data_IF_646671830298
#
_entry.id   IF_646671830298
#
_cell.length_a   1.000
_cell.length_b   1.000
_cell.length_c   1.000
_cell.angle_alpha   90.00
_cell.angle_beta   90.00
_cell.angle_gamma   90.00
#
_symmetry.space_group_name_H-M   'P 1'
#
loop_
_entity.id
_entity.type
_entity.pdbx_description
1 polymer ?
#
# COMPACT_ATOMS: atom_id res chain seq x y z
N UNK A 1 23.18 23.12 12.37
CA UNK A 1 23.81 22.19 12.83
C UNK A 1 25.13 22.17 11.73
N UNK A 2 25.90 21.81 12.28
CA UNK A 2 27.08 21.24 12.03
C UNK A 2 27.11 19.68 11.50
N UNK A 3 26.98 19.71 9.87
CA UNK A 3 27.32 18.78 9.37
C UNK A 3 28.84 18.55 8.91
N UNK A 4 29.34 16.98 9.66
CA UNK A 4 30.31 16.68 9.12
C UNK A 4 30.47 15.81 8.24
N UNK A 5 32.02 15.74 7.81
CA UNK A 5 32.20 15.26 6.46
C UNK A 5 31.32 13.73 6.12
N UNK A 6 32.37 12.72 7.31
CA UNK A 6 31.43 11.82 7.45
C UNK A 6 29.74 11.28 7.11
N UNK A 7 29.36 12.49 7.58
CA UNK A 7 27.90 12.39 7.92
C UNK A 7 27.38 12.94 6.16
N UNK A 8 27.86 13.77 5.40
CA UNK A 8 27.88 13.55 3.99
C UNK A 8 27.98 12.30 2.97
N UNK A 9 29.32 12.06 3.34
CA UNK A 9 29.72 10.64 2.71
C UNK A 9 28.65 9.39 2.76
N UNK A 10 28.15 9.36 3.78
CA UNK A 10 26.99 8.41 4.22
C UNK A 10 25.99 8.50 3.35
N UNK A 11 25.41 9.94 3.51
CA UNK A 11 24.23 10.44 3.12
C UNK A 11 24.24 10.19 1.02
N UNK A 12 25.71 10.35 1.09
CA UNK A 12 25.96 9.96 -0.30
C UNK A 12 25.74 8.57 -1.36
N UNK A 13 26.72 7.95 0.08
CA UNK A 13 26.31 6.42 0.09
C UNK A 13 24.89 5.84 0.11
N UNK A 14 23.85 6.36 0.64
CA UNK A 14 23.01 5.56 0.59
C UNK A 14 21.78 6.38 -0.22
N UNK A 15 22.19 7.14 -0.90
CA UNK A 15 21.66 7.52 -2.75
C UNK A 15 22.02 6.82 -3.33
N UNK A 16 23.33 6.33 -3.95
CA UNK A 16 24.51 6.24 -4.70
C UNK A 16 24.67 4.62 -4.91
N UNK A 17 24.50 4.01 -3.66
CA UNK A 17 24.53 2.99 -3.68
C UNK A 17 23.89 1.81 -2.95
N UNK A 18 23.01 2.34 -2.32
CA UNK A 18 22.40 1.39 -1.44
C UNK A 18 20.29 1.80 -1.35
N UNK A 19 20.48 2.32 -3.09
CA UNK A 19 19.18 2.84 -3.46
C UNK A 19 18.34 3.36 -2.11
N UNK A 20 18.52 4.09 -1.42
CA UNK A 20 17.88 5.32 -0.79
C UNK A 20 16.76 6.32 -1.34
N UNK A 21 15.65 5.75 -1.97
CA UNK A 21 14.34 7.00 -2.50
C UNK A 21 13.86 7.42 -1.74
N UNK A 22 13.18 8.59 -2.41
CA UNK A 22 11.49 8.64 -2.10
C UNK A 22 10.46 8.13 -3.01
N UNK A 23 10.05 6.73 -2.07
CA UNK A 23 8.92 6.02 -2.93
C UNK A 23 7.85 6.74 -3.38
N UNK A 24 7.42 8.14 -2.80
CA UNK A 24 6.35 8.82 -3.54
C UNK A 24 6.39 10.33 -2.65
N UNK A 25 6.07 11.53 -3.61
CA UNK A 25 5.41 11.96 -3.27
C UNK A 25 3.80 12.32 -3.48
N UNK A 26 2.58 12.29 -3.04
CA UNK A 26 1.37 12.07 -2.85
C UNK A 26 0.24 13.43 -2.11
N UNK A 27 0.01 13.82 -3.07
CA UNK A 27 -0.81 15.04 -2.52
C UNK A 27 -2.29 14.81 -2.89
N UNK A 28 -2.74 14.72 -1.22
CA UNK A 28 -3.93 14.21 -0.68
C UNK A 28 -4.58 15.64 -1.01
N UNK A 29 -5.85 15.42 -2.05
CA UNK A 29 -6.77 16.69 -2.05
C UNK A 29 -8.48 16.07 -1.85
N UNK A 30 -9.12 17.48 -1.22
CA UNK A 30 -10.42 16.88 -0.88
C UNK A 30 -11.19 17.22 -1.85
N UNK A 31 -12.29 16.32 -2.34
CA UNK A 31 -13.13 16.31 -3.35
C UNK A 31 -14.75 17.13 -2.80
N UNK A 32 -14.75 17.25 -1.69
CA UNK A 32 -16.39 17.34 -1.09
C UNK A 32 -16.64 18.58 -1.43
N UNK A 33 -16.41 19.41 -2.07
CA UNK A 33 -17.36 20.51 -3.07
C UNK A 33 -17.54 20.03 -4.05
N UNK A 34 -16.87 19.16 -4.72
CA UNK A 34 -17.33 18.56 -6.41
C UNK A 34 -18.35 17.95 -6.05
N UNK A 35 -18.97 17.44 -5.20
CA UNK A 35 -20.56 16.53 -5.21
C UNK A 35 -21.72 17.38 -5.58
N UNK A 36 -22.35 16.70 -6.99
CA UNK A 36 -23.46 17.37 -7.36
C UNK A 36 -24.39 16.05 -7.50
N UNK A 37 -25.38 16.13 -8.07
CA UNK A 37 -26.54 15.43 -8.91
C UNK A 37 -26.32 14.99 -9.77
N UNK A 38 -25.75 15.55 -10.75
CA UNK A 38 -25.64 15.56 -12.11
C UNK A 38 -24.28 14.63 -12.29
N UNK A 39 -23.97 13.94 -12.70
CA UNK A 39 -22.95 13.32 -12.76
C UNK A 39 -21.73 14.15 -13.66
N UNK A 40 -22.06 14.51 -14.85
CA UNK A 40 -21.27 15.01 -15.67
C UNK A 40 -21.00 16.34 -15.05
N UNK A 41 -21.40 17.54 -14.47
CA UNK A 41 -20.88 17.80 -13.84
C UNK A 41 -20.23 17.91 -12.75
N UNK A 42 -20.24 16.71 -11.88
CA UNK A 42 -19.78 15.97 -10.78
C UNK A 42 -18.32 15.94 -11.66
N UNK A 43 -18.18 15.11 -12.62
CA UNK A 43 -16.98 14.89 -13.29
C UNK A 43 -16.00 16.28 -13.44
N UNK A 44 -16.85 16.93 -13.78
CA UNK A 44 -16.60 18.48 -14.27
C UNK A 44 -15.50 19.00 -13.17
N UNK A 45 -16.38 19.32 -12.08
CA UNK A 45 -15.66 19.66 -10.54
C UNK A 45 -14.87 18.90 -10.43
N UNK A 46 -14.49 17.63 -10.04
CA UNK A 46 -13.06 16.72 -9.90
C UNK A 46 -12.21 16.83 -10.96
N UNK A 47 -12.38 16.80 -11.94
CA UNK A 47 -11.29 17.14 -13.18
C UNK A 47 -10.22 18.49 -12.89
N UNK A 48 -11.27 19.66 -12.74
CA UNK A 48 -11.19 20.93 -12.66
C UNK A 48 -10.57 21.28 -11.17
N UNK A 49 -10.85 20.94 -9.92
CA UNK A 49 -10.20 20.68 -8.52
C UNK A 49 -8.65 19.89 -8.98
N UNK A 50 -8.57 18.50 -9.20
CA UNK A 50 -7.32 17.95 -9.65
C UNK A 50 -6.28 18.51 -10.03
N UNK A 51 -6.80 18.84 -11.37
CA UNK A 51 -5.85 19.72 -12.38
C UNK A 51 -5.26 20.93 -11.58
N UNK A 52 -6.13 21.59 -11.32
CA UNK A 52 -5.35 23.16 -10.64
C UNK A 52 -5.03 23.04 -9.23
N UNK A 53 -5.18 22.06 -8.47
CA UNK A 53 -4.52 21.96 -7.34
C UNK A 53 -3.39 21.43 -7.41
N UNK A 54 -2.91 19.90 -8.28
CA UNK A 54 -1.87 19.50 -8.26
C UNK A 54 -1.06 19.96 -9.55
N UNK A 55 -1.10 21.32 -9.95
CA UNK A 55 -0.76 21.53 -11.52
C UNK A 55 0.82 22.01 -11.13
N UNK A 56 1.02 21.89 -9.98
CA UNK A 56 2.53 22.15 -10.10
C UNK A 56 3.57 20.92 -9.45
N UNK A 57 2.62 19.95 -8.80
CA UNK A 57 3.40 18.63 -8.44
C UNK A 57 4.34 17.99 -9.07
N UNK A 58 3.90 17.68 -9.92
CA UNK A 58 5.20 17.20 -11.11
C UNK A 58 6.67 17.78 -10.87
N UNK A 59 6.69 19.32 -11.52
CA UNK A 59 7.65 20.03 -11.77
C UNK A 59 7.99 20.42 -10.15
N UNK A 60 7.72 20.44 -9.27
CA UNK A 60 8.53 20.77 -8.09
C UNK A 60 9.11 19.26 -6.91
N UNK A 61 8.10 18.33 -7.54
CA UNK A 61 9.03 17.15 -7.39
C UNK A 61 10.47 16.50 -8.17
N UNK A 62 10.22 16.74 -9.49
CA UNK A 62 11.33 16.99 -10.32
C UNK A 62 12.81 17.65 -9.82
N UNK A 63 11.99 18.98 -9.68
CA UNK A 63 13.33 20.00 -9.10
C UNK A 63 13.79 19.76 -7.45
N UNK A 64 13.17 19.20 -6.66
CA UNK A 64 13.23 18.50 -5.52
C UNK A 64 14.43 17.39 -5.72
N UNK A 65 14.26 16.42 -6.57
CA UNK A 65 14.77 15.54 -7.36
C UNK A 65 16.47 15.73 -7.67
N UNK A 66 16.60 16.56 -7.93
CA UNK A 66 17.50 17.37 -9.41
C UNK A 66 18.52 18.33 -8.05
N UNK A 67 17.99 18.65 -7.07
CA UNK A 67 18.59 19.80 -5.99
C UNK A 67 19.12 19.29 -4.98
N UNK A 68 18.27 17.86 -4.57
CA UNK A 68 18.97 17.27 -3.47
C UNK A 68 19.44 16.22 -3.91
N UNK A 69 19.39 15.42 -5.20
CA UNK A 69 20.13 14.50 -5.23
C UNK A 69 19.54 13.20 -5.05
N UNK A 70 18.31 13.03 -4.07
CA UNK A 70 17.27 12.32 -3.89
C UNK A 70 16.33 11.95 -5.02
N UNK A 71 16.44 10.39 -5.47
CA UNK A 71 15.40 9.88 -6.49
C UNK A 71 13.75 9.88 -5.75
N UNK A 72 13.37 10.30 -6.63
CA UNK A 72 11.28 10.54 -6.58
C UNK A 72 10.69 9.40 -7.44
N UNK A 73 10.72 7.87 -7.27
CA UNK A 73 9.94 7.31 -7.79
C UNK A 73 8.86 7.45 -8.38
N UNK A 74 7.81 7.98 -7.34
CA UNK A 74 6.46 8.16 -8.10
C UNK A 74 5.65 10.00 -7.58
N UNK A 75 5.14 10.04 -8.35
CA UNK A 75 4.65 11.37 -8.42
C UNK A 75 3.13 11.12 -8.62
N UNK A 76 2.02 11.26 -7.22
CA UNK A 76 0.62 10.09 -6.98
C UNK A 76 -0.06 11.27 -6.48
N UNK A 77 -1.38 11.25 -6.50
CA UNK A 77 -2.53 12.18 -5.94
C UNK A 77 -3.40 11.09 -5.08
N UNK A 78 -4.29 11.35 -4.41
CA UNK A 78 -5.08 10.52 -3.68
C UNK A 78 -6.29 11.66 -3.27
N UNK A 79 -7.21 11.35 -3.20
CA UNK A 79 -8.44 11.83 -3.15
C UNK A 79 -9.48 11.58 -2.45
N UNK A 80 -10.63 11.95 -1.98
CA UNK A 80 -11.68 12.02 -1.31
C UNK A 80 -12.20 10.40 -1.48
N UNK A 81 -12.62 9.48 -0.51
CA UNK A 81 -13.58 8.19 -1.59
C UNK A 81 -14.72 8.62 -2.01
N UNK A 82 -14.19 8.18 -3.43
CA UNK A 82 -15.10 8.09 -4.64
C UNK A 82 -16.75 8.19 -4.13
N UNK A 83 -16.78 7.29 -3.38
CA UNK A 83 -18.61 6.53 -2.84
C UNK A 83 -18.96 7.86 -2.19
N UNK A 84 -18.23 8.77 -1.51
CA UNK A 84 -18.76 9.43 -0.52
C UNK A 84 -19.78 10.51 -1.48
N UNK A 85 -18.33 11.36 -2.11
CA UNK A 85 -19.46 12.47 -3.06
C UNK A 85 -20.36 11.55 -4.05
N UNK A 86 -20.26 10.40 -4.80
CA UNK A 86 -20.96 9.66 -5.12
C UNK A 86 -22.72 9.92 -4.78
N UNK A 87 -22.58 9.68 -3.11
CA UNK A 87 -23.82 9.40 -3.11
C UNK A 87 -24.90 10.81 -3.06
N UNK A 88 -24.52 11.92 -4.02
CA UNK A 88 -25.33 12.46 -4.38
C UNK A 88 -26.09 12.69 -5.79
N UNK A 89 -25.55 11.81 -6.50
CA UNK A 89 -25.94 11.57 -7.51
C UNK A 89 -26.37 9.92 -7.79
N UNK A 90 -27.47 9.61 -8.54
CA UNK A 90 -28.80 8.87 -9.14
C UNK A 90 -27.96 7.49 -9.59
N UNK A 91 -26.92 7.70 -10.29
CA UNK A 91 -26.02 7.29 -11.60
C UNK A 91 -25.67 6.14 -10.87
N UNK A 92 -25.96 4.76 -11.52
CA UNK A 92 -25.86 3.41 -11.73
C UNK A 92 -24.35 2.86 -11.37
N UNK A 93 -23.92 3.40 -12.76
CA UNK A 93 -22.63 2.94 -13.43
C UNK A 93 -21.33 4.86 -12.85
N UNK A 94 -20.65 4.58 -11.91
CA UNK A 94 -19.49 5.24 -11.59
C UNK A 94 -18.45 5.32 -12.43
N UNK A 95 -17.84 4.55 -13.92
CA UNK A 95 -17.12 4.65 -14.25
C UNK A 95 -16.48 5.73 -15.08
N UNK A 96 -17.30 6.59 -15.29
CA UNK A 96 -17.10 7.72 -16.07
C UNK A 96 -16.49 8.77 -14.78
N UNK A 97 -16.54 8.87 -13.51
CA UNK A 97 -15.42 9.30 -12.16
C UNK A 97 -14.18 8.80 -12.51
N UNK A 98 -14.13 7.13 -12.40
CA UNK A 98 -12.65 6.51 -13.21
C UNK A 98 -11.99 7.49 -14.17
N UNK A 99 -12.65 7.45 -15.62
CA UNK A 99 -11.98 7.89 -16.20
C UNK A 99 -11.81 9.06 -16.16
N UNK A 100 -12.77 9.71 -15.34
CA UNK A 100 -11.72 11.85 -14.90
C UNK A 100 -10.74 11.66 -13.78
N UNK A 101 -10.75 10.63 -13.51
CA UNK A 101 -9.31 10.67 -12.55
C UNK A 101 -8.03 10.34 -13.76
N UNK A 102 -8.43 9.45 -13.92
CA UNK A 102 -7.43 8.75 -15.44
C UNK A 102 -6.90 10.02 -16.27
N UNK A 103 -7.60 10.76 -16.37
CA UNK A 103 -7.25 11.98 -17.49
C UNK A 103 -6.97 13.09 -16.77
N UNK A 104 -7.40 13.25 -15.80
CA UNK A 104 -6.49 14.45 -14.78
C UNK A 104 -5.08 13.74 -14.35
N UNK A 105 -4.85 12.22 -13.98
CA UNK A 105 -3.50 11.82 -13.74
C UNK A 105 -2.86 11.98 -14.68
N UNK A 106 -3.41 11.64 -16.32
CA UNK A 106 -2.56 11.67 -17.63
C UNK A 106 -2.35 13.37 -17.60
N UNK A 107 -3.14 14.55 -17.84
CA UNK A 107 -3.00 15.60 -17.71
C UNK A 107 -1.85 16.48 -16.84
N UNK A 108 -2.26 15.72 -15.62
CA UNK A 108 -0.96 15.98 -14.49
C UNK A 108 0.65 15.74 -15.09
N UNK A 109 0.59 14.53 -15.76
CA UNK A 109 2.14 13.56 -15.62
C UNK A 109 2.41 12.70 -14.42
N UNK A 110 1.08 12.54 -14.17
CA UNK A 110 1.36 11.76 -12.06
C UNK A 110 1.30 10.56 -12.87
N UNK A 111 1.96 9.66 -11.64
CA UNK A 111 1.83 7.92 -12.12
C UNK A 111 0.90 7.10 -11.53
N UNK A 112 0.05 7.74 -10.54
CA UNK A 112 -1.38 7.01 -10.26
C UNK A 112 -2.04 7.95 -9.36
N UNK A 113 -3.28 7.45 -9.29
CA UNK A 113 -4.05 8.36 -8.69
C UNK A 113 -5.46 7.14 -7.52
N UNK A 114 -5.23 7.50 -6.56
CA UNK A 114 -6.18 6.79 -5.66
C UNK A 114 -7.41 7.16 -5.16
N UNK A 115 -8.24 6.96 -4.50
CA UNK A 115 -9.74 7.17 -4.19
C UNK A 115 -10.60 7.00 -4.93
N UNK A 116 -10.67 6.25 -6.02
CA UNK A 116 -12.04 5.46 -6.69
C UNK A 116 -12.05 4.11 -5.15
N UNK A 117 -12.76 4.90 -4.47
CA UNK A 117 -12.85 4.08 -3.19
C UNK A 117 -13.71 4.13 -2.27
N UNK A 118 -14.11 3.09 -1.46
CA UNK A 118 -15.46 2.94 -0.37
C UNK A 118 -15.31 2.17 0.90
N UNK A 119 -15.82 3.10 2.12
CA UNK A 119 -15.40 2.56 3.36
C UNK A 119 -16.71 2.17 3.85
N UNK A 120 -16.61 0.98 3.83
CA UNK A 120 -17.97 -0.17 4.03
C UNK A 120 -18.03 -0.90 4.93
N UNK A 121 -16.80 -1.07 6.11
CA UNK A 121 -16.57 -1.46 7.52
C UNK A 121 -17.75 -1.52 8.59
N UNK A 122 -18.66 -0.38 8.33
CA UNK A 122 -19.83 0.06 9.18
C UNK A 122 -21.18 -0.66 8.36
N UNK A 123 -21.40 -0.77 6.75
CA UNK A 123 -22.15 -0.92 6.54
C UNK A 123 -21.88 -1.04 4.86
N UNK A 124 -22.88 -1.49 4.00
CA UNK A 124 -23.08 -1.49 2.67
C UNK A 124 -24.18 0.35 2.53
N UNK A 125 -23.60 1.30 1.88
CA UNK A 125 -24.81 2.42 1.24
C UNK A 125 -25.25 1.59 0.11
N UNK A 126 -25.79 2.66 -0.57
CA UNK A 126 -26.54 2.65 -2.39
C UNK A 126 -25.23 2.97 -3.20
N UNK A 127 -24.36 4.31 -2.70
CA UNK A 127 -23.19 4.80 -3.55
C UNK A 127 -22.04 3.68 -2.87
N UNK A 128 -21.94 2.97 -2.24
CA UNK A 128 -20.95 2.11 -2.00
C UNK A 128 -20.96 1.19 -3.04
N UNK A 129 -22.65 0.02 -3.00
CA UNK A 129 -22.59 -0.74 -4.16
C UNK A 129 -22.40 -0.25 -5.39
N UNK A 130 -22.59 0.73 -5.67
CA UNK A 130 -22.82 1.43 -7.21
C UNK A 130 -20.77 1.69 -7.50
N UNK A 131 -20.65 1.86 -6.72
CA UNK A 131 -19.37 2.05 -6.92
C UNK A 131 -18.49 0.42 -6.94
N UNK A 132 -18.79 -0.06 -5.96
CA UNK A 132 -17.83 -1.28 -6.27
C UNK A 132 -18.36 -2.30 -6.91
N UNK A 133 -19.67 -2.33 -7.87
CA UNK A 133 -20.21 -2.97 -9.05
C UNK A 133 -19.51 -1.94 -10.17
N UNK A 134 -18.80 -0.90 -10.13
CA UNK A 134 -17.99 -0.42 -11.26
C UNK A 134 -16.44 -0.55 -10.94
N UNK A 135 -16.25 -0.92 -9.86
CA UNK A 135 -14.57 -1.26 -9.99
C UNK A 135 -14.23 -2.17 -11.15
N UNK A 136 -14.39 -3.36 -11.54
CA UNK A 136 -13.80 -4.27 -12.34
C UNK A 136 -14.05 -3.70 -13.62
N UNK A 137 -14.60 -2.48 -13.78
CA UNK A 137 -15.00 -2.00 -15.61
C UNK A 137 -14.08 -0.72 -15.37
N UNK A 138 -13.72 -0.23 -14.79
CA UNK A 138 -12.90 0.59 -14.06
C UNK A 138 -11.21 0.70 -14.04
N UNK A 139 -10.96 0.36 -13.51
CA UNK A 139 -10.30 -0.61 -13.52
C UNK A 139 -9.36 -1.26 -14.72
N UNK A 140 -10.04 -2.11 -15.64
CA UNK A 140 -9.99 -2.79 -17.01
C UNK A 140 -10.11 -1.82 -18.45
N UNK A 141 -10.49 -0.42 -17.97
CA UNK A 141 -10.48 1.34 -18.82
C UNK A 141 -9.47 2.02 -18.31
N UNK A 142 -8.99 1.78 -17.49
CA UNK A 142 -7.76 3.01 -16.84
C UNK A 142 -6.68 2.71 -16.46
N UNK A 143 -5.53 3.40 -16.97
CA UNK A 143 -4.20 2.98 -17.08
C UNK A 143 -3.72 3.53 -15.29
N UNK A 144 -4.02 5.11 -14.78
CA UNK A 144 -3.27 5.37 -13.52
C UNK A 144 -4.45 5.43 -12.39
N UNK A 145 -5.40 4.90 -12.16
CA UNK A 145 -6.54 4.44 -11.31
C UNK A 145 -6.29 3.43 -10.54
N UNK A 146 -6.41 3.44 -9.07
CA UNK A 146 -5.98 2.55 -8.34
C UNK A 146 -7.43 2.73 -7.05
N UNK A 147 -7.84 1.61 -6.89
CA UNK A 147 -9.03 1.04 -5.79
C UNK A 147 -8.80 0.59 -4.19
N UNK A 148 -9.38 0.75 -3.75
CA UNK A 148 -9.24 0.36 -2.24
C UNK A 148 -10.92 0.29 -1.76
N UNK A 149 -11.04 -0.67 -0.96
CA UNK A 149 -12.11 -0.75 0.00
C UNK A 149 -12.00 -0.92 1.48
N UNK A 150 -12.72 -0.42 2.29
CA UNK A 150 -12.32 -0.94 3.72
C UNK A 150 -13.56 -1.70 4.64
N UNK A 151 -13.51 -3.15 4.42
CA UNK A 151 -14.37 -3.96 5.01
C UNK A 151 -14.65 -4.37 6.38
N UNK A 152 -13.35 -3.93 6.98
CA UNK A 152 -13.13 -4.28 8.59
C UNK A 152 -12.46 -3.01 8.94
N UNK A 153 -13.16 -3.17 10.88
CA UNK A 153 -12.11 -2.48 11.77
C UNK A 153 -12.21 -2.59 12.98
N UNK A 154 -11.34 -2.38 13.68
CA UNK A 154 -11.16 -2.85 15.21
C UNK A 154 -12.86 -2.22 15.64
N UNK A 155 -13.04 -1.21 15.67
CA UNK A 155 -13.85 -0.92 16.65
C UNK A 155 -15.46 -1.33 15.92
N UNK A 156 -15.46 -1.56 14.78
CA UNK A 156 -16.68 -2.20 13.68
C UNK A 156 -17.10 -3.66 13.43
N UNK A 157 -15.73 -4.18 13.48
CA UNK A 157 -15.56 -5.77 13.09
C UNK A 157 -15.56 -5.72 11.91
N UNK A 158 -15.45 -7.21 10.99
CA UNK A 158 -15.75 -7.80 9.74
C UNK A 158 -17.33 -7.49 8.64
N UNK A 159 -17.27 -6.71 7.81
CA UNK A 159 -18.59 -7.17 7.19
C UNK A 159 -18.24 -8.08 6.10
N UNK A 160 -18.84 -8.94 6.52
CA UNK A 160 -18.77 -10.34 5.87
C UNK A 160 -19.44 -10.19 4.41
N UNK A 161 -20.73 -9.52 4.29
CA UNK A 161 -21.00 -9.07 3.05
C UNK A 161 -20.38 -8.77 2.11
N UNK A 162 -19.74 -7.53 2.47
CA UNK A 162 -18.53 -6.64 2.09
C UNK A 162 -17.16 -7.87 1.59
N UNK A 163 -17.19 -8.80 2.48
CA UNK A 163 -15.58 -9.62 2.20
C UNK A 163 -15.72 -10.44 1.19
N UNK A 164 -16.90 -11.01 0.85
CA UNK A 164 -17.75 -11.95 -0.17
C UNK A 164 -18.04 -11.07 -1.37
N UNK A 165 -18.42 -9.79 -1.25
CA UNK A 165 -18.39 -8.67 -2.16
C UNK A 165 -17.21 -8.54 -3.60
N UNK A 166 -16.52 -8.41 -2.33
CA UNK A 166 -15.10 -7.85 -2.51
C UNK A 166 -14.31 -9.11 -3.42
N UNK A 167 -14.49 -10.50 -2.92
CA UNK A 167 -13.75 -11.56 -3.30
C UNK A 167 -14.41 -11.64 -5.04
N UNK A 168 -15.36 -11.87 -5.10
CA UNK A 168 -16.13 -11.38 -6.33
C UNK A 168 -15.59 -10.24 -6.83
N UNK A 169 -15.21 -8.87 -7.01
CA UNK A 169 -14.84 -7.66 -7.58
C UNK A 169 -13.64 -8.35 -7.84
N UNK A 170 -12.47 -8.58 -6.90
CA UNK A 170 -11.13 -9.10 -7.19
C UNK A 170 -10.72 -10.33 -8.72
N UNK A 171 -12.23 -11.13 -8.24
CA UNK A 171 -11.88 -12.32 -9.50
C UNK A 171 -12.39 -11.78 -10.68
N UNK A 172 -13.26 -10.70 -10.78
CA UNK A 172 -13.95 -10.32 -11.60
C UNK A 172 -12.80 -8.87 -12.38
N UNK A 173 -12.19 -8.15 -11.44
CA UNK A 173 -11.36 -7.11 -12.38
C UNK A 173 -10.06 -7.74 -12.91
N UNK A 174 -9.57 -9.30 -12.54
CA UNK A 174 -8.71 -10.43 -13.09
C UNK A 174 -9.17 -10.61 -13.99
N UNK A 175 -10.29 -10.87 -13.96
CA UNK A 175 -10.73 -11.81 -15.24
C UNK A 175 -11.25 -10.62 -16.69
N UNK A 176 -11.43 -9.35 -16.61
CA UNK A 176 -11.80 -8.30 -17.44
C UNK A 176 -10.16 -7.50 -17.63
N UNK A 177 -8.86 -8.25 -17.59
CA UNK A 177 -7.67 -7.56 -17.73
C UNK A 177 -6.91 -8.78 -18.01
N UNK A 178 -7.22 -10.01 -17.88
CA UNK A 178 -6.40 -11.38 -18.80
C UNK A 178 -5.22 -10.82 -19.76
N UNK A 179 -5.77 -9.73 -20.72
CA UNK A 179 -4.85 -9.58 -21.99
C UNK A 179 -3.39 -8.68 -21.43
N UNK A 180 -3.44 -8.34 -20.22
CA UNK A 180 -2.50 -7.59 -19.46
C UNK A 180 -2.59 -8.01 -18.34
N UNK A 181 -1.72 -9.38 -18.17
CA UNK A 181 -1.72 -10.25 -16.91
C UNK A 181 -2.64 -10.26 -15.95
N UNK A 182 -3.71 -9.83 -15.68
CA UNK A 182 -4.71 -9.46 -14.62
C UNK A 182 -4.51 -8.85 -14.13
N UNK A 183 -3.45 -7.38 -14.32
CA UNK A 183 -3.39 -6.23 -13.97
C UNK A 183 -4.50 -5.56 -13.23
N UNK A 184 -5.64 -5.17 -13.69
CA UNK A 184 -6.53 -5.13 -12.95
C UNK A 184 -6.96 -5.22 -11.20
N UNK A 185 -6.44 -6.78 -11.08
CA UNK A 185 -6.53 -7.18 -9.45
C UNK A 185 -5.31 -6.34 -9.15
N UNK A 186 -4.49 -6.45 -9.48
CA UNK A 186 -2.81 -5.67 -8.43
C UNK A 186 -3.00 -4.16 -8.22
N UNK A 187 -4.26 -3.70 -9.40
CA UNK A 187 -4.33 -2.27 -8.66
C UNK A 187 -5.74 -2.40 -7.80
N UNK A 188 -6.32 -3.03 -7.11
CA UNK A 188 -7.19 -3.42 -6.05
C UNK A 188 -6.65 -3.87 -4.78
N UNK A 189 -6.67 -3.01 -3.67
CA UNK A 189 -6.70 -3.73 -2.14
C UNK A 189 -7.68 -3.12 -1.24
N UNK A 190 -8.32 -4.56 -0.93
CA UNK A 190 -9.30 -5.03 0.39
C UNK A 190 -8.36 -4.29 2.02
N UNK A 191 -9.14 -3.95 2.63
CA UNK A 191 -8.49 -3.35 3.83
C UNK A 191 -8.89 -3.65 5.18
N UNK A 192 -8.82 -3.83 6.18
CA UNK A 192 -9.01 -3.66 7.86
C UNK A 192 -8.70 -2.28 8.12
N UNK A 193 -8.87 -1.66 9.10
CA UNK A 193 -8.38 0.03 9.63
C UNK A 193 -7.76 0.24 8.45
N UNK A 194 -8.16 0.82 7.49
CA UNK A 194 -7.40 1.59 6.38
C UNK A 194 -6.89 2.59 6.75
N UNK A 195 -5.59 3.23 6.88
CA UNK A 195 -5.34 4.78 7.08
C UNK A 195 -5.63 5.52 6.20
N UNK A 196 -6.41 7.12 6.86
CA UNK A 196 -6.36 7.84 5.75
C UNK A 196 -5.43 9.23 5.24
N UNK A 197 -4.25 9.00 5.37
CA UNK A 197 -3.20 9.56 5.36
C UNK A 197 -2.28 8.81 4.38
N UNK A 198 -2.38 7.66 3.84
CA UNK A 198 -0.86 6.75 3.60
C UNK A 198 -1.04 7.47 1.95
N UNK A 199 0.41 7.50 1.75
CA UNK A 199 1.10 8.19 0.22
C UNK A 199 1.43 6.39 -0.80
N UNK A 200 0.62 5.63 0.05
CA UNK A 200 1.09 4.17 -0.88
C UNK A 200 -0.30 3.58 -1.80
N UNK A 201 0.13 4.06 -2.95
CA UNK A 201 -1.13 2.76 -4.03
C UNK A 201 -1.24 1.34 -3.46
N UNK A 202 -1.91 0.55 -3.96
CA UNK A 202 -3.45 0.97 -3.90
C UNK A 202 -3.89 1.99 -3.25
N UNK A 203 -3.90 1.84 -1.42
CA UNK A 203 -4.28 2.08 -1.11
C UNK A 203 -4.63 3.92 -0.08
N UNK A 204 -3.91 4.25 -0.95
CA UNK A 204 -4.32 6.15 -0.70
C UNK A 204 -5.51 6.60 -0.89
N UNK A 205 -6.18 7.43 -0.05
CA UNK A 205 -7.14 8.37 -0.51
C UNK A 205 -6.67 9.33 0.94
N UNK A 206 -7.57 10.17 0.54
CA UNK A 206 -7.43 11.94 0.70
C UNK A 206 -8.95 11.71 2.39
N UNK A 207 -8.48 11.81 3.73
CA UNK A 207 -9.12 11.47 4.71
C UNK A 207 -10.79 12.68 4.96
N UNK A 208 -11.27 12.30 5.47
CA UNK A 208 -11.92 13.67 6.32
C UNK A 208 -11.52 14.04 7.73
N UNK A 209 -11.66 15.50 7.62
CA UNK A 209 -10.82 16.23 8.54
C UNK A 209 -9.30 16.61 8.51
N UNK A 210 -8.71 16.23 6.98
CA UNK A 210 -7.65 16.91 6.46
C UNK A 210 -8.00 18.24 5.64
N UNK A 211 -6.89 18.96 5.93
CA UNK A 211 -7.09 19.86 5.03
C UNK A 211 -7.44 20.19 3.85
N UNK A 212 -7.74 20.74 2.70
CA UNK A 212 -8.40 20.71 1.27
C UNK A 212 -6.96 20.04 0.47
N UNK A 213 -6.10 20.10 0.75
CA UNK A 213 -4.56 19.57 0.20
C UNK A 213 -3.99 19.62 0.95
N UNK A 214 -2.76 18.46 1.00
CA UNK A 214 -2.01 17.84 1.86
C UNK A 214 -0.63 17.30 1.54
N UNK A 215 0.57 17.03 1.38
CA UNK A 215 1.67 16.56 0.50
C UNK A 215 1.85 15.20 1.70
N UNK A 216 1.69 14.44 1.91
CA UNK A 216 2.31 13.09 2.67
C UNK A 216 3.55 12.76 1.43
N UNK A 217 4.64 11.88 2.34
CA UNK A 217 5.56 11.45 1.66
C UNK A 217 5.70 10.26 1.84
N UNK A 218 6.34 9.38 0.66
CA UNK A 218 6.90 7.67 1.27
C UNK A 218 7.99 7.95 1.38
N UNK A 219 8.94 7.19 1.77
CA UNK A 219 10.43 6.91 2.05
C UNK A 219 10.73 5.72 2.50
N UNK A 220 11.59 5.36 1.20
CA UNK A 220 12.07 4.19 1.44
C UNK A 220 13.36 3.67 1.37
N UNK A 221 14.09 2.57 1.91
CA UNK A 221 15.43 2.00 2.17
C UNK A 221 15.88 0.94 2.53
N UNK A 222 15.43 -0.15 2.01
CA UNK A 222 15.54 -1.71 2.49
C UNK A 222 17.31 -1.80 2.08
N UNK A 223 17.55 -1.44 0.90
CA UNK A 223 19.09 -1.57 0.56
C UNK A 223 19.90 -0.72 1.48
N UNK A 224 19.43 -0.12 1.85
CA UNK A 224 20.37 1.40 3.25
C UNK A 224 20.21 0.35 4.48
N UNK A 225 19.26 -0.14 4.68
CA UNK A 225 18.65 -1.30 5.74
C UNK A 225 19.49 -2.78 5.76
N UNK A 226 19.80 -3.01 4.84
CA UNK A 226 20.62 -4.31 4.30
C UNK A 226 22.34 -3.92 4.53
N UNK A 227 22.47 -2.95 3.99
CA UNK A 227 24.11 -2.79 3.92
C UNK A 227 24.04 -2.13 5.46
N UNK A 228 23.59 -1.58 6.05
CA UNK A 228 23.78 -1.33 7.64
C UNK A 228 23.83 -2.51 8.40
N UNK A 229 22.80 -3.58 8.24
CA UNK A 229 23.02 -4.58 8.70
C UNK A 229 24.20 -5.71 8.86
N UNK A 230 24.22 -5.55 7.47
CA UNK A 230 25.91 -6.02 6.89
C UNK A 230 27.31 -5.69 7.71
N UNK A 231 27.00 -4.09 7.95
CA UNK A 231 28.35 -4.24 8.78
C UNK A 231 28.19 -4.47 10.41
N UNK A 232 27.55 -5.30 11.13
CA UNK A 232 27.65 -5.87 12.19
C UNK A 232 28.45 -6.87 12.18
N UNK A 233 29.22 -7.12 13.50
CA UNK A 233 30.05 -8.55 13.31
C UNK A 233 28.97 -9.79 14.01
N UNK A 234 29.44 -10.94 13.30
CA UNK A 234 28.75 -11.89 13.77
C UNK A 234 28.30 -12.52 15.11
N UNK A 235 29.14 -11.71 16.12
CA UNK A 235 28.71 -11.50 17.57
C UNK A 235 27.64 -10.30 18.06
N UNK A 236 27.20 -9.91 17.38
CA UNK A 236 26.08 -8.97 17.79
C UNK A 236 24.87 -9.88 18.36
N UNK A 237 24.40 -8.63 19.60
CA UNK A 237 23.01 -9.81 19.59
C UNK A 237 22.02 -8.85 19.62
N UNK A 238 20.76 -9.36 19.49
CA UNK A 238 19.50 -8.91 18.73
C UNK A 238 19.24 -7.43 19.84
N UNK A 239 20.21 -7.03 20.54
CA UNK A 239 19.44 -5.33 20.99
C UNK A 239 20.67 -4.90 19.83
N UNK A 240 22.09 -5.49 19.69
CA UNK A 240 22.64 -4.14 18.77
C UNK A 240 22.18 -4.40 17.69
N UNK A 241 21.19 -5.28 16.90
CA UNK A 241 20.84 -5.56 15.48
C UNK A 241 19.04 -4.46 16.04
N UNK A 242 18.71 -4.31 16.91
CA UNK A 242 17.56 -3.59 16.79
C UNK A 242 18.01 -2.02 17.03
N UNK A 243 19.11 -1.50 17.89
CA UNK A 243 19.62 -0.20 18.14
C UNK A 243 20.58 0.12 16.42
N UNK A 244 20.99 -0.63 15.74
CA UNK A 244 21.56 -0.32 14.36
C UNK A 244 20.43 -0.09 13.38
N UNK A 245 19.18 -1.26 13.51
CA UNK A 245 17.98 -0.55 12.51
C UNK A 245 17.29 0.64 12.95
N UNK A 246 17.39 1.11 14.11
CA UNK A 246 16.34 2.35 14.90
C UNK A 246 17.37 3.10 14.35
N UNK A 247 19.00 3.62 14.50
CA UNK A 247 19.66 4.82 13.86
C UNK A 247 19.19 4.25 12.29
N UNK A 248 19.36 3.40 11.87
CA UNK A 248 19.32 3.57 10.11
C UNK A 248 17.79 4.18 9.98
N UNK A 249 16.63 3.78 10.50
CA UNK A 249 15.48 4.23 10.10
C UNK A 249 15.46 5.45 10.50
N UNK A 250 16.49 6.31 11.77
CA UNK A 250 16.03 7.74 12.07
C UNK A 250 16.99 8.89 10.64
N UNK A 251 17.69 7.99 10.32
CA UNK A 251 18.63 8.66 9.01
C UNK A 251 17.84 8.67 8.02
N UNK A 252 16.70 7.70 7.34
CA UNK A 252 16.32 7.54 6.25
C UNK A 252 14.99 8.53 6.72
N UNK A 253 14.11 8.71 7.84
CA UNK A 253 13.10 9.19 8.17
C UNK A 253 13.20 10.74 7.90
N UNK A 254 14.85 11.33 8.32
CA UNK A 254 15.74 12.57 8.45
C UNK A 254 15.42 13.11 6.87
N UNK A 255 15.63 12.41 5.78
CA UNK A 255 15.13 12.60 4.35
C UNK A 255 14.09 12.97 3.94
N UNK A 256 13.41 11.86 4.27
CA UNK A 256 11.78 12.21 4.16
C UNK A 256 10.89 13.28 4.49
N UNK A 257 11.31 13.59 5.66
CA UNK A 257 11.23 14.86 6.74
C UNK A 257 11.84 15.83 6.14
N UNK A 258 12.85 16.13 5.67
CA UNK A 258 13.46 17.00 4.43
C UNK A 258 12.91 17.41 3.30
N UNK A 259 12.38 16.62 2.93
CA UNK A 259 11.67 16.73 1.36
C UNK A 259 10.32 16.93 1.36
N UNK A 260 9.81 16.23 2.56
CA UNK A 260 8.22 16.92 2.80
C UNK A 260 7.87 18.30 3.20
N UNK A 261 8.83 18.51 3.95
CA UNK A 261 8.79 19.84 4.39
C UNK A 261 8.72 21.17 3.22
N UNK A 262 10.08 20.70 2.25
CA UNK A 262 10.35 21.54 1.06
C UNK A 262 9.31 21.19 0.11
N UNK A 263 9.09 20.14 -0.18
CA UNK A 263 7.35 20.33 -0.91
C UNK A 263 6.35 20.70 -0.93
N UNK A 264 6.23 21.19 0.88
CA UNK A 264 5.28 21.43 1.42
C UNK A 264 5.13 23.17 0.98
N UNK A 265 6.19 23.44 1.37
CA UNK A 265 6.35 25.20 0.84
C UNK A 265 6.68 25.64 -0.28
N UNK A 266 7.17 24.82 -1.04
CA UNK A 266 7.47 25.00 -2.62
C UNK A 266 5.50 25.15 -3.43
N UNK A 267 4.89 24.20 -2.97
CA UNK A 267 3.74 24.04 -3.70
C UNK A 267 2.62 24.83 -2.57
N UNK A 268 2.72 25.30 -1.53
CA UNK A 268 2.33 26.11 -0.88
C UNK A 268 0.74 25.53 0.01
N UNK A 269 0.90 24.12 0.22
CA UNK A 269 -0.09 23.63 0.53
C UNK A 269 0.18 22.86 2.24
N UNK A 270 -0.56 22.26 2.92
CA UNK A 270 -0.38 22.03 4.57
C UNK A 270 0.62 20.39 4.55
N UNK A 271 2.04 20.27 4.94
CA UNK A 271 2.09 18.93 5.30
C UNK A 271 1.68 18.07 6.02
N UNK A 272 1.81 16.55 5.60
CA UNK A 272 0.66 15.68 6.07
C UNK A 272 1.79 15.20 6.50
N UNK A 273 2.18 13.76 6.75
CA UNK A 273 2.97 12.38 7.04
C UNK A 273 3.89 12.34 5.95
N UNK A 274 5.30 11.88 7.04
CA UNK A 274 6.40 11.18 6.10
C UNK A 274 5.91 9.65 6.76
N UNK A 275 5.72 8.73 5.65
CA UNK A 275 5.47 7.51 6.02
C UNK A 275 7.04 6.63 5.49
N UNK A 276 7.66 5.84 6.74
CA UNK A 276 8.80 5.36 6.76
C UNK A 276 8.76 4.30 6.49
N UNK A 277 8.40 3.37 5.28
CA UNK A 277 8.23 1.94 4.19
C UNK A 277 9.30 1.46 3.77
N UNK A 278 9.78 0.39 4.52
CA UNK A 278 10.75 -0.86 3.73
C UNK A 278 10.28 -1.81 2.80
N UNK A 279 9.49 -0.44 1.72
CA UNK A 279 9.13 -0.94 0.96
C UNK A 279 10.19 -1.64 -0.16
N UNK A 280 10.37 -2.77 -0.88
CA UNK A 280 11.33 -3.37 -1.67
C UNK A 280 11.11 -2.93 -2.87
N UNK A 281 12.03 -3.28 -3.77
CA UNK A 281 11.95 -2.83 -5.20
C UNK A 281 12.36 -4.31 -5.79
N UNK A 282 12.49 -4.99 -7.04
CA UNK A 282 12.79 -6.15 -7.88
C UNK A 282 14.43 -5.98 -8.16
N UNK A 283 14.87 -4.72 -7.63
CA UNK A 283 16.26 -4.46 -7.47
C UNK A 283 16.94 -5.38 -6.22
N UNK A 284 18.59 -4.97 -6.95
CA UNK A 284 19.72 -6.23 -6.61
C UNK A 284 19.73 -5.52 -5.47
N UNK A 285 19.65 -5.87 -3.47
CA UNK A 285 20.01 -5.03 -2.68
C UNK A 285 18.80 -4.62 -1.77
N UNK A 286 17.71 -4.32 -2.99
CA UNK A 286 16.61 -3.79 -2.47
C UNK A 286 15.52 -4.46 -1.95
N UNK A 287 15.83 -5.42 -0.84
CA UNK A 287 15.22 -6.35 -0.56
C UNK A 287 14.40 -6.68 0.92
N UNK A 288 13.56 -6.87 2.02
CA UNK A 288 13.48 -7.16 3.12
C UNK A 288 13.40 -7.97 3.26
N UNK A 289 13.09 -9.25 2.48
CA UNK A 289 13.63 -10.80 2.89
C UNK A 289 15.19 -11.07 3.24
N UNK A 290 15.77 -10.37 2.42
CA UNK A 290 17.88 -9.94 2.47
C UNK A 290 17.67 -9.38 4.10
N UNK A 291 16.95 -8.72 4.11
CA UNK A 291 17.25 -7.84 5.95
C UNK A 291 16.52 -9.11 7.13
N UNK A 292 15.17 -9.38 6.64
CA UNK A 292 15.18 -11.17 7.71
C UNK A 292 16.08 -11.77 7.60
N UNK A 293 17.10 -12.55 6.79
CA UNK A 293 18.33 -13.29 6.53
C UNK A 293 19.28 -12.50 7.22
N UNK A 294 19.35 -11.37 7.28
CA UNK A 294 21.32 -10.92 7.35
C UNK A 294 20.31 -10.45 9.72
N UNK A 295 19.23 -10.40 10.12
CA UNK A 295 18.95 -10.71 11.16
C UNK A 295 18.93 -11.78 11.82
N UNK A 296 19.32 -13.01 10.88
CA UNK A 296 19.85 -13.92 11.14
C UNK A 296 18.30 -15.18 10.70
N UNK A 297 17.77 -15.11 10.14
CA UNK A 297 16.98 -16.47 9.56
C UNK A 297 17.68 -17.03 8.35
N UNK A 298 17.70 -18.21 8.16
CA UNK A 298 18.19 -19.00 7.04
C UNK A 298 17.84 -18.91 5.35
N UNK A 299 15.83 -18.57 5.82
CA UNK A 299 15.78 -18.25 4.60
C UNK A 299 14.47 -17.84 4.96
N UNK A 300 14.06 -16.55 4.05
CA UNK A 300 13.10 -16.13 4.31
C UNK A 300 11.76 -17.35 4.18
N UNK A 301 10.42 -17.19 5.08
CA UNK A 301 9.57 -17.88 5.19
C UNK A 301 9.89 -19.13 6.66
N UNK A 302 10.99 -19.40 6.65
CA UNK A 302 11.70 -20.49 7.56
C UNK A 302 10.70 -20.36 9.19
N UNK A 303 11.23 -20.85 10.03
CA UNK A 303 11.28 -20.68 11.62
C UNK A 303 11.67 -19.54 11.69
N UNK A 304 11.62 -18.93 12.74
CA UNK A 304 12.16 -17.90 13.23
C UNK A 304 11.49 -16.08 11.84
N UNK A 305 11.12 -16.47 10.64
CA UNK A 305 11.35 -14.85 10.03
C UNK A 305 9.88 -14.21 10.59
N UNK A 306 8.83 -14.84 10.61
CA UNK A 306 8.27 -13.76 12.00
C UNK A 306 8.52 -13.02 13.38
N UNK A 307 9.47 -13.99 14.36
CA UNK A 307 10.45 -13.21 14.93
C UNK A 307 11.34 -12.29 14.62
N UNK A 308 11.94 -12.02 13.28
CA UNK A 308 12.86 -11.40 12.83
C UNK A 308 12.06 -9.96 12.62
N UNK A 309 10.64 -10.66 11.30
CA UNK A 309 10.05 -9.19 11.07
C UNK A 309 9.55 -8.50 11.99
N UNK A 310 8.75 -9.22 13.18
CA UNK A 310 8.26 -8.20 14.33
C UNK A 310 9.32 -7.22 14.72
N UNK A 311 10.70 -8.09 15.58
CA UNK A 311 12.19 -6.85 15.41
C UNK A 311 12.16 -5.89 14.66
N UNK A 312 12.14 -6.28 13.04
CA UNK A 312 12.35 -5.33 12.29
C UNK A 312 11.57 -4.02 12.48
N UNK A 313 9.92 -4.53 12.12
CA UNK A 313 8.77 -3.66 12.08
C UNK A 313 8.65 -2.50 13.26
N UNK A 314 9.15 -3.20 14.28
CA UNK A 314 9.11 -2.67 15.94
C UNK A 314 10.29 -1.51 16.16
N UNK A 315 11.96 -1.63 15.38
CA UNK A 315 13.10 -0.93 15.29
C UNK A 315 12.87 -0.08 14.62
N UNK A 316 11.74 -0.55 13.45
CA UNK A 316 11.75 0.95 11.80
C UNK A 316 10.89 2.17 12.83
N UNK A 317 9.77 1.73 13.34
CA UNK A 317 9.09 2.77 13.77
C UNK A 317 9.13 3.26 14.86
N UNK A 318 10.01 2.46 15.70
CA UNK A 318 10.96 3.94 17.05
C UNK A 318 11.55 4.44 16.33
N UNK A 319 12.93 4.13 15.64
CA UNK A 319 13.50 5.15 14.96
C UNK A 319 12.89 6.35 14.26
N UNK A 320 12.00 6.28 13.42
CA UNK A 320 10.97 7.02 12.58
C UNK A 320 10.31 8.19 13.47
N UNK A 321 9.96 7.39 14.54
CA UNK A 321 9.47 8.93 15.51
C UNK A 321 10.19 9.29 16.05
N UNK A 322 11.35 8.77 16.21
CA UNK A 322 12.57 9.81 16.84
C UNK A 322 13.23 11.16 15.46
N UNK A 323 12.55 10.88 14.23
CA UNK A 323 13.14 11.65 13.43
C UNK A 323 12.62 12.64 12.96
N UNK A 324 10.90 12.52 12.78
CA UNK A 324 10.16 13.24 12.81
C UNK A 324 8.88 13.18 13.58
N UNK A 325 8.39 14.14 13.69
CA UNK A 325 6.97 14.42 14.49
C UNK A 325 5.53 13.96 13.72
N UNK A 326 5.41 13.71 12.58
CA UNK A 326 4.63 13.23 11.53
C UNK A 326 4.94 12.19 11.03
N UNK A 327 5.16 11.53 11.73
CA UNK A 327 5.08 9.91 11.08
C UNK A 327 3.70 9.30 11.25
N UNK A 328 3.34 8.64 9.63
CA UNK A 328 2.02 8.14 9.85
C UNK A 328 1.97 6.98 8.70
N UNK A 329 1.19 6.97 8.13
CA UNK A 329 0.52 5.82 6.87
C UNK A 329 1.08 4.92 7.31
N UNK A 330 1.69 3.58 6.71
CA UNK A 330 1.67 2.53 6.62
C UNK A 330 3.10 1.77 6.90
N UNK A 331 3.64 3.36 7.74
CA UNK A 331 5.50 2.89 8.71
C UNK A 331 6.08 1.27 8.85
N UNK A 332 6.77 0.92 8.15
CA UNK A 332 7.17 -0.26 9.06
C UNK A 332 7.91 -0.93 7.81
N UNK A 333 7.70 -2.58 8.00
CA UNK A 333 8.17 -2.91 7.28
C UNK A 333 6.93 -3.88 5.91
N UNK A 334 7.12 -3.70 4.96
CA UNK A 334 6.38 -4.05 3.55
C UNK A 334 6.74 -5.49 3.46
N UNK A 335 6.12 -6.86 3.05
CA UNK A 335 6.56 -8.02 2.47
C UNK A 335 5.69 -8.14 1.13
N UNK A 336 5.62 -7.25 0.19
CA UNK A 336 5.00 -7.36 -0.99
C UNK A 336 5.75 -9.10 -1.57
N UNK A 337 5.29 -9.82 -2.40
CA UNK A 337 5.76 -10.56 -2.75
C UNK A 337 6.04 -10.82 -4.32
N UNK A 338 5.87 -9.81 -5.16
CA UNK A 338 6.20 -9.73 -6.58
C UNK A 338 7.29 -8.67 -6.43
N UNK A 339 7.35 -7.87 -5.17
CA UNK A 339 8.15 -6.50 -5.48
C UNK A 339 9.80 -6.60 -4.52
N UNK A 340 9.46 -7.97 -4.19
CA UNK A 340 11.00 -8.31 -3.90
C UNK A 340 11.40 -9.68 -3.81
N UNK A 341 12.72 -9.39 -4.73
CA UNK A 341 13.36 -10.41 -4.99
C UNK A 341 13.65 -11.71 -4.38
N UNK A 342 13.88 -11.43 -2.81
CA UNK A 342 14.39 -12.38 -1.89
C UNK A 342 12.96 -13.03 -1.61
N UNK A 343 11.51 -12.36 -1.55
CA UNK A 343 10.37 -13.01 -1.25
C UNK A 343 10.11 -13.99 -2.62
N UNK A 344 10.50 -13.26 -4.14
CA UNK A 344 9.88 -14.14 -4.81
C UNK A 344 10.78 -15.29 -4.59
N UNK A 345 12.02 -15.36 -4.41
CA UNK A 345 12.57 -16.26 -4.22
C UNK A 345 12.23 -17.56 -3.45
N UNK A 346 11.91 -16.77 -1.89
CA UNK A 346 11.83 -17.80 -1.02
C UNK A 346 10.22 -18.56 -1.32
N UNK A 347 9.42 -18.29 -2.02
CA UNK A 347 8.18 -18.41 -2.87
C UNK A 347 8.37 -19.63 -4.32
N UNK A 348 9.20 -19.21 -4.68
CA UNK A 348 9.42 -20.09 -5.72
C UNK A 348 10.50 -21.54 -4.88
N UNK A 349 11.13 -21.58 -4.11
CA UNK A 349 12.17 -22.64 -3.32
C UNK A 349 11.04 -22.98 -2.62
N UNK A 350 9.47 -22.93 -2.11
CA UNK A 350 8.53 -23.45 -1.41
C UNK A 350 8.71 -23.03 -0.36
N UNK A 351 10.08 -22.09 0.46
CA UNK A 351 9.78 -21.86 1.49
C UNK A 351 8.85 -20.64 2.57
N UNK A 352 8.44 -19.87 1.37
CA UNK A 352 7.41 -18.77 1.54
C UNK A 352 6.46 -19.45 0.90
N UNK A 353 5.36 -19.85 2.13
CA UNK A 353 3.63 -20.09 1.95
C UNK A 353 2.63 -19.07 2.29
N UNK A 354 1.59 -18.97 1.64
CA UNK A 354 0.54 -18.07 1.96
C UNK A 354 0.17 -18.10 3.45
N UNK A 355 -0.07 -19.49 4.33
CA UNK A 355 -0.15 -19.29 5.53
C UNK A 355 0.67 -18.61 6.41
N UNK A 356 2.12 -19.16 5.86
CA UNK A 356 3.25 -18.06 7.13
C UNK A 356 3.12 -16.66 6.15
N UNK A 357 3.08 -16.00 5.35
CA UNK A 357 2.54 -14.51 4.74
C UNK A 357 1.60 -14.10 5.92
N UNK A 358 0.55 -15.10 6.11
CA UNK A 358 -0.94 -14.31 6.58
C UNK A 358 0.31 -14.25 8.60
N UNK A 359 0.77 -15.43 8.93
CA UNK A 359 1.68 -15.64 10.11
C UNK A 359 2.31 -14.20 10.22
N UNK A 360 3.27 -13.81 9.03
CA UNK A 360 3.68 -12.41 9.40
C UNK A 360 3.18 -11.26 9.09
N UNK A 361 1.83 -11.39 8.28
CA UNK A 361 1.14 -10.21 8.41
C UNK A 361 0.61 -9.59 9.68
N UNK A 362 0.59 -10.48 10.93
CA UNK A 362 0.25 -10.37 12.29
C UNK A 362 1.40 -9.07 12.63
N UNK A 363 2.25 -9.13 12.23
CA UNK A 363 3.72 -8.07 12.81
C UNK A 363 4.14 -7.31 11.76
N UNK A 364 4.15 -7.59 10.19
CA UNK A 364 4.06 -6.35 9.21
C UNK A 364 3.24 -4.98 8.97
N UNK A 365 3.49 -4.33 8.78
CA UNK A 365 2.69 -2.95 8.48
C UNK A 365 1.63 -3.03 7.28
N UNK A 366 1.31 -3.92 6.55
CA UNK A 366 0.33 -4.21 5.48
C UNK A 366 0.00 -5.13 5.41
N UNK A 367 0.15 -6.34 5.27
CA UNK A 367 -0.82 -7.41 4.84
C UNK A 367 -0.28 -8.16 3.92
N UNK A 368 -1.13 -8.88 3.01
CA UNK A 368 -1.13 -9.72 1.57
C UNK A 368 -0.72 -8.96 0.60
N UNK A 369 0.14 -8.93 0.02
CA UNK A 369 0.19 -7.53 -0.80
C UNK A 369 1.14 -8.56 -1.92
N UNK A 370 0.72 -7.82 -3.27
CA UNK A 370 0.92 -8.29 -4.62
C UNK A 370 1.49 -9.98 -4.32
N UNK A 371 0.38 -10.77 -4.26
CA UNK A 371 0.44 -12.02 -4.24
C UNK A 371 -0.55 -12.66 -5.54
N UNK A 372 0.15 -13.85 -6.53
CA UNK A 372 -0.35 -14.27 -7.28
C UNK A 372 -0.70 -15.25 -6.82
N UNK A 373 -2.17 -16.11 -7.08
CA UNK A 373 -2.90 -16.83 -7.15
C UNK A 373 -3.04 -17.75 -8.10
N UNK A 374 -3.68 -19.43 -8.02
CA UNK A 374 -4.49 -19.83 -9.28
C UNK A 374 -5.24 -19.11 -9.56
N UNK A 375 -5.48 -18.95 -10.99
CA UNK A 375 -6.74 -18.42 -11.39
C UNK A 375 -8.04 -18.95 -11.08
N UNK A 376 -8.04 -20.48 -11.55
CA UNK A 376 -9.44 -21.38 -10.53
C UNK A 376 -9.49 -20.98 -9.33
N UNK A 377 -8.90 -20.14 -8.61
CA UNK A 377 -9.43 -20.22 -7.67
C UNK A 377 -10.60 -19.75 -7.29
N UNK A 378 -11.80 -19.84 -6.01
CA UNK A 378 -12.91 -20.11 -5.94
C UNK A 378 -13.25 -18.45 -5.65
N UNK A 379 -14.54 -18.12 -5.81
CA UNK A 379 -14.44 -16.73 -4.77
C UNK A 379 -14.86 -16.92 -3.20
N UNK A 380 -14.97 -18.04 -2.58
CA UNK A 380 -15.25 -18.65 -1.31
C UNK A 380 -13.84 -18.68 -0.48
N UNK A 381 -12.72 -19.21 -1.91
CA UNK A 381 -10.85 -19.12 -1.33
C UNK A 381 -11.02 -17.58 -0.80
N UNK A 382 -10.94 -16.98 -2.64
CA UNK A 382 -10.43 -15.36 -1.90
C UNK A 382 -11.59 -14.78 -0.86
N UNK A 383 -12.82 -14.89 -0.79
CA UNK A 383 -13.22 -14.36 0.50
C UNK A 383 -12.38 -15.30 2.14
N UNK A 384 -12.25 -16.13 1.84
CA UNK A 384 -11.42 -16.84 2.99
C UNK A 384 -10.66 -15.99 3.09
N UNK A 385 -9.36 -15.52 2.29
CA UNK A 385 -8.07 -15.16 2.58
C UNK A 385 -8.22 -13.95 3.04
N UNK A 386 -9.50 -12.99 2.34
CA UNK A 386 -9.76 -11.69 3.06
C UNK A 386 -10.40 -11.72 4.56
N UNK A 387 -10.94 -12.73 4.53
CA UNK A 387 -11.67 -13.10 6.15
C UNK A 387 -10.62 -13.23 6.95
N UNK A 388 -9.14 -14.02 6.61
CA UNK A 388 -8.71 -14.22 7.40
C UNK A 388 -7.23 -12.73 7.97
N UNK A 389 -7.12 -12.49 7.11
CA UNK A 389 -6.19 -10.97 7.09
C UNK A 389 -7.35 -9.64 7.79
N UNK A 390 -8.62 -10.02 7.49
CA UNK A 390 -9.41 -8.54 8.29
C UNK A 390 -9.42 -9.29 9.66
N UNK A 391 -9.42 -10.63 9.88
CA UNK A 391 -9.36 -10.92 11.44
C UNK A 391 -7.94 -10.35 12.20
N UNK A 392 -7.21 -10.90 11.63
CA UNK A 392 -5.63 -10.06 12.07
C UNK A 392 -5.71 -8.82 12.30
N UNK A 393 -5.97 -7.88 11.11
CA UNK A 393 -5.61 -6.71 11.36
C UNK A 393 -7.27 -6.08 12.49
N UNK A 394 -8.17 -6.44 12.49
CA UNK A 394 -9.28 -6.19 13.68
C UNK A 394 -8.88 -6.59 15.03
N UNK A 395 -8.02 -7.91 15.38
CA UNK A 395 -7.72 -8.47 16.63
C UNK A 395 -7.04 -7.43 16.89
N UNK A 396 -5.89 -7.41 16.33
CA UNK A 396 -4.38 -7.03 16.72
C UNK A 396 -4.10 -5.17 16.91
N UNK A 397 -5.59 -4.45 15.97
CA UNK A 397 -5.66 -3.29 16.71
C UNK A 397 -4.50 -2.68 15.24
N UNK A 398 -4.46 -3.37 13.96
CA UNK A 398 -3.49 -2.74 13.02
C UNK A 398 -4.19 -2.63 11.83
N UNK A 399 -3.50 -1.95 11.32
CA UNK A 399 -3.95 -2.01 9.15
C UNK A 399 -3.30 -3.45 8.68
N UNK A 400 -4.34 -3.93 8.20
CA UNK A 400 -3.93 -5.16 6.95
C UNK A 400 -4.90 -4.86 5.95
N UNK A 401 -4.73 -5.18 4.70
CA UNK A 401 -4.29 -5.34 3.52
C UNK A 401 -4.24 -7.02 2.55
N UNK A 402 -5.44 -7.09 1.67
CA UNK A 402 -5.37 -7.69 0.86
C UNK A 402 -4.83 -7.51 -0.39
N UNK A 403 -4.02 -7.36 -1.23
CA UNK A 403 -3.82 -7.78 -2.21
C UNK A 403 -3.43 -8.60 -3.16
N UNK A 404 -4.36 -9.60 -3.49
CA UNK A 404 -4.35 -10.61 -4.08
C UNK A 404 -4.92 -10.90 -6.14
N UNK A 405 -4.07 -11.75 -6.59
CA UNK A 405 -4.28 -11.34 -7.92
C UNK A 405 -4.45 -12.81 -8.46
N UNK A 406 -5.15 -12.87 -8.81
CA UNK A 406 -5.58 -14.74 -9.39
C UNK A 406 -5.34 -14.44 -11.30
N UNK A 407 -4.76 -15.94 -11.46
CA UNK A 407 -3.40 -15.43 -12.31
C UNK A 407 -4.16 -16.43 -13.00
N UNK A 408 -5.60 -16.16 -14.31
CA UNK A 408 -6.49 -16.53 -14.42
C UNK A 408 -5.92 -16.93 -16.34
N UNK A 409 -5.82 -17.99 -16.45
CA UNK A 409 -5.15 -18.39 -17.70
C UNK A 409 -3.93 -18.87 -17.33
N UNK A 410 -2.99 -18.72 -16.55
CA UNK A 410 -1.84 -19.06 -16.03
C UNK A 410 -1.67 -20.74 -15.14
N UNK A 411 -0.46 -21.47 -14.99
CA UNK A 411 -0.42 -22.51 -14.14
C UNK A 411 -0.18 -22.10 -13.25
N UNK A 412 -0.10 -22.94 -12.18
CA UNK A 412 0.86 -23.08 -10.37
C UNK A 412 2.55 -23.61 -11.20
N UNK A 413 3.20 -22.17 -10.12
CA UNK A 413 4.87 -22.38 -10.57
C UNK A 413 4.72 -21.60 -11.82
N UNK A 414 4.05 -20.69 -12.77
CA UNK A 414 4.09 -19.63 -13.54
C UNK A 414 4.38 -18.52 -12.82
N UNK A 415 4.94 -17.15 -13.62
CA UNK A 415 4.91 -15.98 -12.98
C UNK A 415 3.83 -14.97 -13.96
N UNK A 416 3.83 -14.03 -13.00
CA UNK A 416 2.58 -12.90 -13.98
C UNK A 416 3.85 -11.86 -13.70
N UNK A 417 4.12 -11.04 -15.25
CA UNK A 417 4.96 -10.01 -15.11
C UNK A 417 4.86 -8.79 -15.47
N UNK A 418 4.86 -8.17 -14.23
CA UNK A 418 4.36 -6.74 -14.16
C UNK A 418 5.30 -5.63 -14.80
N UNK A 419 6.53 -5.97 -14.67
CA UNK A 419 7.65 -4.79 -15.00
C UNK A 419 7.77 -3.83 -13.73
N UNK A 420 8.74 -2.83 -13.89
CA UNK A 420 8.97 -1.57 -13.29
C UNK A 420 9.28 -2.07 -11.74
N UNK A 421 8.65 -1.24 -10.86
CA UNK A 421 8.66 -1.57 -9.51
C UNK A 421 7.64 -2.91 -8.89
N UNK A 422 6.74 -3.37 -9.65
CA UNK A 422 5.77 -4.34 -9.76
C UNK A 422 6.20 -5.46 -9.80
N UNK A 423 6.93 -5.94 -10.07
CA UNK A 423 8.24 -6.75 -10.81
C UNK A 423 7.57 -7.79 -11.17
N UNK A 424 7.46 -8.88 -10.90
CA UNK A 424 7.03 -10.62 -11.14
C UNK A 424 6.89 -11.51 -9.58
N UNK A 425 5.50 -11.72 -10.14
CA UNK A 425 4.68 -12.13 -9.67
C UNK A 425 4.75 -14.17 -9.71
N UNK A 426 4.95 -14.67 -8.28
CA UNK A 426 4.74 -16.31 -8.94
C UNK A 426 3.71 -16.65 -8.05
N UNK A 427 3.25 -17.27 -9.18
CA UNK A 427 2.05 -17.95 -8.45
C UNK A 427 1.90 -19.02 -7.30
N UNK A 428 1.54 -18.66 -5.85
CA UNK A 428 1.58 -19.48 -4.93
C UNK A 428 0.56 -20.26 -5.14
N UNK A 429 0.77 -21.46 -4.57
CA UNK A 429 -0.30 -22.49 -4.05
C UNK A 429 -1.39 -21.98 -3.04
N UNK A 430 -2.38 -22.41 -2.91
CA UNK A 430 -3.55 -22.01 -1.81
C UNK A 430 -4.24 -23.41 -1.54
N UNK A 431 -4.08 -23.69 -0.30
CA UNK A 431 -5.15 -24.45 0.41
C UNK A 431 -6.78 -24.40 -1.02
N UNK A 432 -7.01 -26.06 -0.89
CA UNK A 432 -7.96 -26.35 -1.57
C UNK A 432 -9.60 -26.61 -0.78
N UNK A 433 -9.12 -26.44 0.45
CA UNK A 433 -10.14 -26.55 1.16
C UNK A 433 -11.15 -25.08 1.73
N UNK A 434 -11.83 -24.82 0.68
CA UNK A 434 -12.68 -23.32 0.82
C UNK A 434 -13.37 -23.12 2.17
N UNK A 435 -13.33 -22.07 2.59
CA UNK A 435 -14.50 -22.18 3.65
C UNK A 435 -15.73 -21.59 3.36
N UNK A 436 -16.10 -22.09 2.28
CA UNK A 436 -17.75 -21.64 1.66
C UNK A 436 -19.19 -21.83 2.61
N UNK A 437 -19.60 -22.46 3.92
CA UNK A 437 -20.31 -22.19 4.57
C UNK A 437 -19.87 -20.46 5.27
N UNK A 438 -18.26 -20.21 5.88
CA UNK A 438 -18.28 -19.40 6.82
C UNK A 438 -18.11 -17.87 5.42
N UNK A 439 -18.23 -17.94 4.64
CA UNK A 439 -18.30 -17.25 3.31
C UNK A 439 -19.82 -16.45 2.88
N UNK A 440 -19.98 -17.31 2.94
CA UNK A 440 -21.95 -17.14 2.74
C UNK A 440 -22.75 -17.20 4.07
N UNK A 441 -21.96 -16.79 4.96
CA UNK A 441 -22.64 -16.66 6.44
C UNK A 441 -23.09 -15.19 6.53
N UNK A 442 -22.91 -14.22 5.61
CA UNK A 442 -23.11 -12.75 5.68
C UNK A 442 -22.92 -12.16 7.08
N UNK A 443 -23.23 -11.07 7.57
CA UNK A 443 -23.83 -10.03 8.23
C UNK A 443 -22.33 -9.81 8.84
N UNK A 444 -22.00 -9.76 10.09
CA UNK A 444 -21.12 -8.86 10.78
C UNK A 444 -20.22 -10.34 11.46
N UNK A 445 -19.02 -10.33 11.52
CA UNK A 445 -18.38 -10.49 12.88
C UNK A 445 -17.94 -9.54 14.08
N UNK A 446 -18.28 -9.10 14.98
CA UNK A 446 -18.71 -7.95 16.23
C UNK A 446 -17.42 -7.57 16.61
N UNK A 447 -17.08 -6.37 16.62
CA UNK A 447 -16.21 -6.08 17.33
C UNK A 447 -15.56 -6.54 18.65
N UNK A 448 -14.44 -6.86 18.73
CA UNK A 448 -13.34 -7.41 19.43
C UNK A 448 -13.55 -6.99 20.93
N UNK A 449 -13.46 -7.78 21.94
CA UNK A 449 -13.25 -7.12 23.35
C UNK A 449 -12.40 -5.85 23.92
N UNK A 450 -11.26 -6.54 22.40
CA UNK A 450 -10.52 -4.87 22.82
C UNK A 450 -11.04 -3.42 22.47
N UNK A 451 -12.16 -3.70 21.40
CA UNK A 451 -12.57 -2.35 21.09
C UNK A 451 -13.65 -1.61 21.78
N UNK A 452 -13.98 -2.05 23.17
CA UNK A 452 -14.71 -1.56 24.43
C UNK A 452 -13.98 -1.25 25.31
N UNK A 453 -12.25 -0.85 25.19
CA UNK A 453 -11.68 -0.08 25.94
C UNK A 453 -11.57 1.42 25.12
N UNK A 454 -12.63 2.27 26.23
CA UNK A 454 -12.67 3.99 26.07
C UNK A 454 -11.89 4.53 27.05
#
# INVERSE_FOLDING_TARGET
MNITPQEIAETLAMVSEQNLDLRTITMGISLNSCADEDLDRMCQKVYDRITRQAEHLVSVAEDLEHEYGIPIANKRVSVTPIAQIAACTSAQDLTPLAHTLDRAAETLGIDFLGGFSALVHKGLGDADCRLIASIPEALATTSRVCSSVNVASTRAGINMDAVLLMAKTVLEAARRTTDIQCYGAAKLVVFANMVEDSPFMAGAVHGGGEADAVINVGVSGPGVMAAALAELPDSANLMDVAEKIKQTAFKITRAGELMSREASRRLGVEKGIVDLSLAPTPAAGDSVAKILELIGVGECGGPGTTCALALLNDAVKKGGVMASSSVGGLSGAFIPVSEDAGMIRAAQDGALSLEKLEAMTSVCSVGLDMIAIPGDSSVETIAGIIADEMAIGVINTKTTAVRVIPAIGYNEGDSLEFGGLFGSAPIMPVNQFAGTVLAHRGGRFPAPLNSLKN
#
